data_IF_076576852952
#
_entry.id   IF_076576852952
#
_cell.length_a   1.000
_cell.length_b   1.000
_cell.length_c   1.000
_cell.angle_alpha   90.00
_cell.angle_beta   90.00
_cell.angle_gamma   90.00
#
_symmetry.space_group_name_H-M   'P 1'
#
loop_
_entity.id
_entity.type
_entity.pdbx_description
1 polymer ?
#
# COMPACT_ATOMS: atom_id res chain seq x y z
N UNK A 1 9.17 0.66 -38.96
CA UNK A 1 8.58 0.11 -37.70
C UNK A 1 8.71 -0.60 -36.33
N UNK A 2 10.00 -0.77 -36.70
CA UNK A 2 10.67 -1.25 -35.31
C UNK A 2 11.14 -0.97 -34.01
N UNK A 3 11.56 0.76 -34.81
CA UNK A 3 11.96 1.50 -33.27
C UNK A 3 10.88 2.06 -32.27
N UNK A 4 9.90 2.03 -32.01
CA UNK A 4 8.27 2.46 -31.76
C UNK A 4 8.46 1.51 -30.20
N UNK A 5 8.84 0.04 -30.21
CA UNK A 5 8.92 -0.84 -29.47
C UNK A 5 9.02 -0.35 -28.06
N UNK A 6 10.70 -0.63 -27.99
CA UNK A 6 11.78 -0.83 -27.14
C UNK A 6 10.93 1.18 -26.02
N UNK A 7 10.96 2.12 -26.98
CA UNK A 7 10.08 3.08 -26.15
C UNK A 7 9.19 2.98 -24.94
N UNK A 8 7.99 2.06 -25.82
CA UNK A 8 6.44 1.79 -25.67
C UNK A 8 7.26 0.57 -23.96
N UNK A 9 7.89 -0.22 -24.20
CA UNK A 9 8.19 -1.11 -22.78
C UNK A 9 8.63 -0.50 -21.84
N UNK A 10 9.96 0.63 -22.22
CA UNK A 10 11.02 0.94 -20.62
C UNK A 10 9.54 2.36 -20.28
N UNK A 11 8.66 2.71 -21.30
CA UNK A 11 7.42 3.87 -20.42
C UNK A 11 6.78 2.75 -19.69
N UNK A 12 6.48 1.65 -19.95
CA UNK A 12 4.88 1.10 -19.69
C UNK A 12 5.64 0.22 -18.32
N UNK A 13 7.15 0.25 -18.31
CA UNK A 13 7.80 -0.55 -17.13
C UNK A 13 8.04 1.20 -15.94
N UNK A 14 8.59 2.16 -16.31
CA UNK A 14 8.61 3.17 -15.62
C UNK A 14 7.41 3.70 -15.15
N UNK A 15 5.95 3.42 -16.03
CA UNK A 15 5.00 3.89 -14.93
C UNK A 15 4.24 2.87 -14.28
N UNK A 16 4.82 1.69 -14.37
CA UNK A 16 4.62 0.67 -13.61
C UNK A 16 5.65 0.70 -12.26
N UNK A 17 6.46 0.78 -12.19
CA UNK A 17 7.22 1.07 -11.14
C UNK A 17 6.94 2.67 -10.26
N UNK A 18 6.20 3.45 -10.92
CA UNK A 18 6.34 4.57 -10.41
C UNK A 18 5.01 4.16 -9.63
N UNK A 19 4.05 3.74 -9.94
CA UNK A 19 2.58 3.64 -9.65
C UNK A 19 2.70 2.64 -8.58
N UNK A 20 3.73 1.59 -8.38
CA UNK A 20 4.12 0.80 -7.45
C UNK A 20 4.69 1.27 -6.05
N UNK A 21 5.90 2.30 -6.24
CA UNK A 21 7.04 3.31 -5.90
C UNK A 21 5.77 4.33 -5.03
N UNK A 22 4.66 4.81 -5.34
CA UNK A 22 4.03 5.66 -5.08
C UNK A 22 3.10 4.93 -3.87
N UNK A 23 2.58 3.83 -4.13
CA UNK A 23 1.15 2.89 -3.66
C UNK A 23 2.34 2.65 -2.17
N UNK A 24 3.21 1.99 -2.16
CA UNK A 24 4.49 1.65 -0.96
C UNK A 24 5.16 2.61 -0.45
N UNK A 25 5.12 3.75 -1.23
CA UNK A 25 5.79 5.22 -0.15
C UNK A 25 4.21 5.61 0.67
N UNK A 26 2.92 5.56 -0.04
CA UNK A 26 1.52 6.13 0.87
C UNK A 26 1.74 4.71 1.91
N UNK A 27 2.12 3.59 1.69
CA UNK A 27 1.52 3.10 2.58
C UNK A 27 2.56 3.12 3.74
N UNK A 28 4.00 3.50 3.45
CA UNK A 28 4.77 3.31 4.14
C UNK A 28 4.78 4.69 5.34
N UNK A 29 4.69 5.85 4.46
CA UNK A 29 4.10 7.09 5.18
C UNK A 29 3.33 7.11 6.33
N UNK A 30 1.97 6.22 5.94
CA UNK A 30 1.38 5.71 6.76
C UNK A 30 1.34 5.55 7.93
N UNK A 31 2.76 4.06 7.70
CA UNK A 31 2.98 3.06 8.63
C UNK A 31 4.13 4.18 9.90
N UNK A 32 5.09 5.20 9.17
CA UNK A 32 6.41 5.67 9.79
C UNK A 32 5.57 6.95 10.30
N UNK A 33 4.58 7.74 9.94
CA UNK A 33 3.96 8.34 10.50
C UNK A 33 3.09 8.53 11.85
N UNK A 34 2.32 7.35 11.53
CA UNK A 34 1.72 6.99 12.55
C UNK A 34 0.68 7.36 12.48
N UNK A 35 -0.57 6.57 11.45
CA UNK A 35 -1.65 6.50 11.14
C UNK A 35 -2.84 7.15 12.08
N UNK A 36 -2.66 6.74 13.15
CA UNK A 36 -3.59 7.11 14.20
C UNK A 36 -3.29 8.76 14.31
N UNK A 37 -2.57 9.92 13.76
CA UNK A 37 -2.41 11.23 13.50
C UNK A 37 -3.40 11.61 12.17
N UNK A 38 -3.06 11.01 11.42
CA UNK A 38 -3.46 10.85 9.71
C UNK A 38 -4.71 10.41 9.72
N UNK A 39 -5.27 9.28 10.28
CA UNK A 39 -6.83 8.98 10.22
C UNK A 39 -7.44 8.30 11.45
N UNK A 40 -6.99 8.93 12.80
CA UNK A 40 -7.68 9.27 13.93
C UNK A 40 -8.21 7.84 14.35
N UNK A 41 -9.52 7.74 14.51
CA UNK A 41 -9.89 6.49 15.10
C UNK A 41 -10.27 5.31 14.27
N UNK A 42 -9.95 5.44 12.60
CA UNK A 42 -10.10 4.40 11.84
C UNK A 42 -9.01 3.89 11.39
N UNK A 43 -7.93 4.66 11.90
CA UNK A 43 -6.44 3.77 11.83
C UNK A 43 -6.41 2.90 13.26
N UNK A 44 -7.25 2.61 14.21
CA UNK A 44 -7.31 1.75 15.44
C UNK A 44 -7.82 0.37 14.72
N UNK A 45 -9.37 0.83 13.75
CA UNK A 45 -9.48 -0.69 13.13
C UNK A 45 -8.90 -1.07 11.89
N UNK A 46 -8.34 -0.60 11.47
CA UNK A 46 -7.29 -0.82 10.34
C UNK A 46 -5.99 -1.53 11.02
N UNK A 47 -5.77 -1.40 11.95
CA UNK A 47 -4.60 -2.05 12.51
C UNK A 47 -4.47 -3.72 12.70
N UNK A 48 -3.50 -4.23 11.91
CA UNK A 48 -3.88 -5.74 12.06
C UNK A 48 -4.07 -6.53 13.11
N UNK A 49 -4.48 -6.09 14.16
CA UNK A 49 -4.31 -6.59 15.64
C UNK A 49 -6.51 -6.28 15.89
N UNK A 50 -6.65 -5.36 15.03
CA UNK A 50 -8.11 -5.21 15.17
C UNK A 50 -9.07 -5.67 13.93
N UNK A 51 -8.58 -5.88 12.48
CA UNK A 51 -8.98 -6.99 11.89
C UNK A 51 -8.74 -8.59 12.60
N UNK A 52 -7.37 -8.58 13.04
CA UNK A 52 -7.39 -9.99 14.03
C UNK A 52 -8.52 -10.42 14.53
N UNK A 53 -8.92 -9.58 15.12
CA UNK A 53 -9.99 -9.53 16.58
C UNK A 53 -11.28 -9.87 15.82
N UNK A 54 -11.58 -8.31 14.68
CA UNK A 54 -12.79 -8.85 13.95
C UNK A 54 -13.03 -10.07 13.24
N UNK A 55 -12.07 -10.85 12.62
CA UNK A 55 -12.22 -11.65 11.88
C UNK A 55 -12.31 -12.93 12.81
N UNK A 56 -12.12 -13.19 14.42
CA UNK A 56 -12.04 -13.76 15.24
C UNK A 56 -10.85 -15.00 15.21
N UNK A 57 -9.90 -14.29 14.69
CA UNK A 57 -8.37 -15.09 14.27
C UNK A 57 -7.61 -15.05 15.66
N UNK A 58 -8.07 -14.04 16.77
CA UNK A 58 -7.92 -13.85 18.20
C UNK A 58 -8.11 -14.97 19.13
N UNK A 59 -9.55 -15.79 18.61
CA UNK A 59 -10.51 -16.83 19.28
C UNK A 59 -9.75 -18.03 19.00
N UNK A 60 -8.59 -18.60 19.50
CA UNK A 60 -8.30 -20.07 19.92
C UNK A 60 -8.17 -20.32 20.57
N UNK A 61 -8.32 -20.01 22.52
CA UNK A 61 -8.31 -20.32 23.42
C UNK A 61 -9.51 -20.35 24.14
#
# INVERSE_FOLDING_TARGET
SLQIYPFADVVGSAIGFTVFSALLSSWALTFAIGGEQLFGHVWDELVMYNVADRYGLSGWI
#
